data_IF_638621770230
#
_entry.id   IF_638621770230
#
_cell.length_a   1.000
_cell.length_b   1.000
_cell.length_c   1.000
_cell.angle_alpha   90.00
_cell.angle_beta   90.00
_cell.angle_gamma   90.00
#
_symmetry.space_group_name_H-M   'P 1'
#
loop_
_entity.id
_entity.type
_entity.pdbx_description
1 polymer ?
#
# COMPACT_ATOMS: atom_id res chain seq x y z
N UNK A 1 38.80 -28.32 4.26
CA UNK A 1 38.32 -27.83 2.71
C UNK A 1 37.56 -26.51 2.70
N UNK A 2 38.31 -25.01 3.23
CA UNK A 2 37.97 -24.26 2.90
C UNK A 2 37.01 -23.66 1.55
N UNK A 3 35.74 -24.10 1.02
CA UNK A 3 35.42 -23.91 0.15
C UNK A 3 35.39 -22.07 -0.19
N UNK A 4 36.33 -21.57 -1.13
CA UNK A 4 36.67 -20.29 -1.88
C UNK A 4 35.00 -19.47 -2.49
N UNK A 5 34.34 -19.30 -1.37
CA UNK A 5 32.97 -18.42 -1.81
C UNK A 5 33.88 -17.26 -2.92
N UNK A 6 33.17 -17.38 -4.14
CA UNK A 6 34.19 -16.81 -5.13
C UNK A 6 32.59 -15.67 -5.50
N UNK A 7 32.95 -14.64 -4.91
CA UNK A 7 31.90 -13.44 -4.71
C UNK A 7 31.73 -13.21 -6.14
N UNK A 8 30.83 -13.69 -7.13
CA UNK A 8 30.58 -13.26 -8.29
C UNK A 8 30.65 -11.72 -8.24
N UNK A 9 31.17 -10.74 -9.13
CA UNK A 9 30.82 -9.68 -9.44
C UNK A 9 30.39 -9.14 -10.64
N UNK A 10 29.16 -9.86 -10.63
CA UNK A 10 27.89 -9.50 -11.53
C UNK A 10 27.87 -7.75 -11.81
N UNK A 11 27.83 -7.26 -13.01
CA UNK A 11 27.61 -5.72 -13.12
C UNK A 11 26.16 -5.57 -13.00
N UNK A 12 25.60 -4.76 -12.41
CA UNK A 12 24.18 -4.17 -12.35
C UNK A 12 23.56 -3.90 -13.89
N UNK A 13 24.47 -3.77 -15.20
CA UNK A 13 23.77 -4.42 -16.32
C UNK A 13 23.08 -5.82 -16.88
N UNK A 14 23.51 -6.79 -15.56
CA UNK A 14 23.09 -8.06 -15.88
C UNK A 14 22.12 -8.19 -15.36
N UNK A 15 21.40 -7.83 -14.59
CA UNK A 15 20.42 -7.92 -13.79
C UNK A 15 18.80 -6.35 -14.21
N UNK A 16 19.77 -5.75 -15.40
CA UNK A 16 18.63 -4.10 -15.38
C UNK A 16 18.55 -5.10 -17.09
N UNK A 17 17.41 -4.87 -17.49
CA UNK A 17 16.59 -4.82 -19.21
C UNK A 17 16.34 -3.47 -18.94
N UNK A 18 16.80 -2.41 -19.89
CA UNK A 18 16.84 -0.86 -19.92
C UNK A 18 15.12 -0.94 -20.55
N UNK A 19 14.80 -1.81 -21.30
CA UNK A 19 13.05 -2.01 -21.96
C UNK A 19 12.28 -1.68 -20.64
N UNK A 20 11.89 -2.53 -19.68
CA UNK A 20 11.45 -3.00 -18.54
C UNK A 20 10.89 -2.44 -18.02
N UNK A 21 11.92 -1.39 -17.37
CA UNK A 21 11.87 -0.40 -16.47
C UNK A 21 10.68 1.16 -16.63
N UNK A 22 10.92 1.52 -17.90
CA UNK A 22 10.32 2.24 -18.74
C UNK A 22 8.84 1.54 -18.85
N UNK A 23 8.43 0.29 -18.93
CA UNK A 23 7.19 -0.38 -19.14
C UNK A 23 6.20 -0.21 -17.96
N UNK A 24 7.51 -0.72 -16.95
CA UNK A 24 6.74 -0.29 -15.72
C UNK A 24 6.66 0.73 -14.93
N UNK A 25 7.38 1.47 -15.65
CA UNK A 25 6.87 3.21 -14.90
C UNK A 25 5.49 3.34 -15.37
N UNK A 26 5.02 3.43 -16.95
CA UNK A 26 3.95 3.25 -17.63
C UNK A 26 2.54 2.54 -17.60
N UNK A 27 2.91 1.69 -16.88
CA UNK A 27 2.11 0.76 -15.76
C UNK A 27 1.44 1.46 -14.43
N UNK A 28 2.49 1.86 -13.47
CA UNK A 28 2.05 2.48 -12.34
C UNK A 28 1.25 4.00 -12.85
N UNK A 29 1.94 4.73 -13.48
CA UNK A 29 1.08 5.86 -13.62
C UNK A 29 -0.11 5.65 -14.36
N UNK A 30 -0.74 4.78 -15.44
CA UNK A 30 -1.75 4.30 -15.66
C UNK A 30 -2.42 3.79 -14.40
N UNK A 31 -1.99 3.04 -13.70
CA UNK A 31 -2.86 2.90 -12.12
C UNK A 31 -3.17 3.77 -11.66
N UNK A 32 -1.89 4.56 -11.32
CA UNK A 32 -2.36 5.90 -10.52
C UNK A 32 -3.39 7.25 -11.50
N UNK A 33 -3.59 7.18 -12.42
CA UNK A 33 -4.93 8.19 -13.27
C UNK A 33 -5.94 7.26 -13.04
N UNK A 34 -6.14 6.01 -13.53
CA UNK A 34 -7.29 5.41 -13.13
C UNK A 34 -8.06 5.24 -11.55
N UNK A 35 -6.84 5.18 -10.50
CA UNK A 35 -6.87 5.47 -9.09
C UNK A 35 -7.92 6.68 -8.85
N UNK A 36 -6.64 7.96 -9.53
CA UNK A 36 -7.51 9.29 -9.14
C UNK A 36 -8.66 9.39 -9.94
N UNK A 37 -9.24 9.06 -10.59
CA UNK A 37 -10.70 9.00 -10.93
C UNK A 37 -11.65 8.32 -10.43
N UNK A 38 -11.36 7.05 -9.69
CA UNK A 38 -12.17 5.92 -9.39
C UNK A 38 -12.00 6.23 -7.68
N UNK A 39 -11.34 7.45 -6.93
CA UNK A 39 -10.99 7.71 -5.67
C UNK A 39 -12.18 8.15 -5.31
N UNK A 40 -12.84 9.61 -6.11
CA UNK A 40 -14.19 10.47 -5.73
C UNK A 40 -15.62 9.55 -6.19
N UNK A 41 -15.26 8.07 -6.74
CA UNK A 41 -16.88 7.49 -7.20
C UNK A 41 -16.51 7.12 -5.81
N UNK A 42 -15.83 6.05 -5.66
CA UNK A 42 -15.40 5.25 -4.55
C UNK A 42 -16.24 6.30 -2.55
N UNK A 43 -15.63 7.30 -2.76
CA UNK A 43 -15.85 7.94 -1.64
C UNK A 43 -17.73 8.75 -1.81
N UNK A 44 -18.18 9.02 -3.05
CA UNK A 44 -19.47 9.07 -3.14
C UNK A 44 -19.97 8.11 -2.69
N UNK A 45 -19.74 6.85 -3.36
CA UNK A 45 -20.57 5.74 -3.21
C UNK A 45 -20.80 5.23 -1.44
N UNK A 46 -19.99 5.45 -0.63
CA UNK A 46 -19.32 5.11 0.67
C UNK A 46 -19.99 6.32 1.42
N UNK A 47 -20.18 7.68 1.03
CA UNK A 47 -20.82 8.51 1.96
C UNK A 47 -22.78 8.48 1.41
N UNK A 48 -23.09 8.00 -0.05
CA UNK A 48 -24.51 8.04 -0.20
C UNK A 48 -25.25 6.81 0.57
N UNK A 49 -24.04 5.79 0.67
CA UNK A 49 -24.65 4.67 1.78
C UNK A 49 -24.44 4.52 3.51
N UNK A 50 -24.01 5.66 3.32
CA UNK A 50 -23.84 6.06 4.82
C UNK A 50 -25.11 5.34 6.07
N UNK A 51 -26.12 5.88 5.48
CA UNK A 51 -27.22 5.21 6.56
C UNK A 51 -27.39 3.53 6.57
N UNK A 52 -26.38 2.51 5.62
CA UNK A 52 -26.98 1.30 5.89
C UNK A 52 -25.51 0.68 5.93
N UNK A 53 -24.24 1.56 6.49
CA UNK A 53 -22.93 1.40 6.37
C UNK A 53 -22.59 1.88 8.08
N UNK A 54 -23.42 2.61 8.49
CA UNK A 54 -23.22 2.79 10.07
C UNK A 54 -21.78 3.77 10.43
N UNK A 55 -21.15 3.05 11.31
CA UNK A 55 -19.97 3.77 11.66
C UNK A 55 -18.75 2.93 11.17
N UNK A 56 -18.66 1.45 10.59
CA UNK A 56 -17.75 1.16 9.96
C UNK A 56 -17.42 1.78 8.43
N UNK A 57 -17.88 2.98 7.98
CA UNK A 57 -17.90 3.85 6.98
C UNK A 57 -16.29 4.70 7.22
N UNK A 58 -15.99 4.89 8.49
CA UNK A 58 -14.54 5.37 8.50
C UNK A 58 -13.37 4.92 8.05
N UNK A 59 -13.56 3.31 8.58
CA UNK A 59 -12.66 2.02 8.26
C UNK A 59 -12.15 2.50 6.31
N UNK A 60 -13.51 1.98 5.76
CA UNK A 60 -13.36 2.11 4.69
C UNK A 60 -13.04 3.14 4.16
N UNK A 61 -13.28 4.32 4.31
CA UNK A 61 -12.76 5.72 3.65
C UNK A 61 -11.68 6.20 4.39
N UNK A 62 -11.34 5.59 5.42
CA UNK A 62 -9.51 5.63 5.75
C UNK A 62 -9.01 4.59 4.95
N UNK A 63 -9.60 3.48 4.09
CA UNK A 63 -8.92 2.20 3.46
C UNK A 63 -8.73 2.90 1.77
N UNK A 64 -9.49 3.56 1.56
CA UNK A 64 -9.93 4.46 0.11
C UNK A 64 -8.61 4.94 0.14
N UNK A 65 -8.41 6.25 1.67
CA UNK A 65 -7.54 7.07 1.54
C UNK A 65 -5.70 6.93 1.47
N UNK A 66 -5.90 5.51 2.42
CA UNK A 66 -4.67 5.16 2.40
C UNK A 66 -3.97 4.27 1.14
N UNK A 67 -5.09 3.69 0.34
CA UNK A 67 -4.91 3.06 -0.74
C UNK A 67 -4.11 4.04 -2.42
N UNK A 68 -5.17 4.95 -1.76
CA UNK A 68 -4.72 6.09 -2.77
C UNK A 68 -3.02 6.95 -2.59
N UNK A 69 -3.07 6.93 -1.34
CA UNK A 69 -1.76 7.74 -0.84
C UNK A 69 -0.37 6.61 -1.18
N UNK A 70 -0.94 5.46 -0.76
CA UNK A 70 0.14 4.08 -1.51
C UNK A 70 0.38 4.06 -3.01
N UNK A 71 -0.57 4.26 -3.70
CA UNK A 71 -0.15 4.54 -5.09
C UNK A 71 0.85 5.65 -5.48
N UNK A 72 0.51 6.54 -4.81
CA UNK A 72 1.08 8.11 -5.31
C UNK A 72 2.22 7.61 -4.79
N UNK A 73 2.50 7.12 -3.65
CA UNK A 73 3.88 7.07 -2.98
C UNK A 73 4.93 5.75 -3.93
N UNK A 74 4.63 5.32 -4.52
CA UNK A 74 4.60 3.46 -5.26
C UNK A 74 5.21 4.47 -6.65
N UNK A 75 4.40 5.30 -7.52
CA UNK A 75 4.34 5.86 -8.70
C UNK A 75 5.10 7.05 -8.69
N UNK A 76 5.60 7.51 -7.90
CA UNK A 76 6.38 8.59 -7.70
C UNK A 76 8.00 7.88 -7.06
N UNK A 77 7.68 6.97 -6.19
CA UNK A 77 8.98 6.49 -5.93
C UNK A 77 9.77 5.36 -6.93
N UNK A 78 8.70 4.62 -7.83
CA UNK A 78 9.30 3.72 -8.61
C UNK A 78 10.10 2.35 -8.37
N UNK A 79 10.08 2.12 -7.36
CA UNK A 79 10.70 0.50 -6.72
C UNK A 79 10.83 -0.19 -7.91
N UNK A 80 12.04 -0.41 -8.33
CA UNK A 80 12.48 -1.60 -9.35
C UNK A 80 13.11 -2.58 -8.48
N UNK A 81 12.63 -3.59 -7.86
CA UNK A 81 13.18 -4.51 -7.20
C UNK A 81 14.45 -5.63 -8.50
N UNK A 82 15.28 -5.38 -7.72
CA UNK A 82 16.94 -6.53 -8.37
C UNK A 82 16.44 -7.50 -8.02
N UNK A 83 16.19 -9.03 -8.91
CA UNK A 83 16.22 -10.18 -8.66
C UNK A 83 18.15 -10.41 -8.52
N UNK A 84 18.72 -11.08 -7.89
CA UNK A 84 17.92 -12.11 -6.61
C UNK A 84 18.17 -11.67 -5.33
N UNK A 85 18.62 -10.69 -5.03
CA UNK A 85 18.71 -10.31 -3.27
C UNK A 85 17.36 -8.86 -3.85
N UNK A 86 16.37 -8.90 -2.73
CA UNK A 86 15.82 -8.23 -2.86
C UNK A 86 15.94 -6.48 -2.78
N UNK A 87 17.00 -5.61 -3.49
CA UNK A 87 17.47 -4.54 -3.24
C UNK A 87 16.47 -3.60 -4.29
N UNK A 88 15.89 -2.91 -3.67
CA UNK A 88 15.20 -1.47 -4.47
C UNK A 88 15.79 -0.62 -4.96
N UNK A 89 15.88 -0.28 -6.22
CA UNK A 89 16.51 1.45 -6.50
C UNK A 89 15.19 1.90 -6.90
N UNK A 90 15.56 3.16 -6.62
CA UNK A 90 14.39 4.11 -6.49
C UNK A 90 14.96 4.49 -7.84
N UNK A 91 13.28 4.63 -9.45
CA UNK A 91 14.06 5.18 -10.49
C UNK A 91 13.01 6.36 -10.75
N UNK A 92 11.93 6.76 -9.78
CA UNK A 92 11.12 7.74 -9.91
C UNK A 92 11.64 8.76 -9.70
N UNK A 93 10.79 10.13 -9.87
CA UNK A 93 11.42 11.58 -9.53
C UNK A 93 12.16 11.92 -8.08
N UNK A 94 11.54 11.01 -7.38
CA UNK A 94 12.10 11.25 -5.67
C UNK A 94 13.78 10.91 -5.98
N UNK A 95 14.15 9.62 -7.08
CA UNK A 95 15.63 9.94 -7.02
C UNK A 95 16.70 10.44 -6.87
N UNK A 96 15.87 11.86 -7.43
CA UNK A 96 17.06 13.02 -7.50
C UNK A 96 16.99 14.29 -6.43
N UNK A 97 15.86 14.03 -5.76
CA UNK A 97 15.75 14.59 -4.84
C UNK A 97 16.01 13.54 -3.22
N UNK A 98 16.36 12.70 -3.32
CA UNK A 98 16.07 11.93 -2.08
C UNK A 98 17.22 10.68 -2.93
N UNK A 99 18.44 10.97 -1.94
CA UNK A 99 19.90 9.78 -1.85
C UNK A 99 18.98 8.43 -1.68
N UNK A 100 20.11 7.58 -2.39
CA UNK A 100 20.22 6.16 -1.78
C UNK A 100 19.62 5.47 -0.81
N UNK A 101 20.20 6.51 0.52
CA UNK A 101 19.83 6.05 2.16
C UNK A 101 18.38 6.22 2.13
N UNK A 102 17.28 7.15 1.50
CA UNK A 102 16.00 7.05 1.98
C UNK A 102 15.54 5.89 0.87
N UNK A 103 15.89 5.39 0.20
CA UNK A 103 14.91 4.22 -0.49
C UNK A 103 14.42 3.31 0.46
N UNK A 104 15.16 3.45 1.63
CA UNK A 104 14.66 2.17 2.62
C UNK A 104 13.83 2.46 3.11
N UNK A 105 13.67 4.18 3.69
CA UNK A 105 12.71 4.78 4.37
C UNK A 105 11.52 4.45 3.55
N UNK A 106 11.11 5.06 1.75
CA UNK A 106 9.93 4.45 1.05
C UNK A 106 9.65 3.37 1.54
N UNK A 107 10.44 2.21 1.52
CA UNK A 107 9.76 0.95 1.39
C UNK A 107 9.02 0.96 2.87
N UNK A 108 9.86 1.03 3.82
CA UNK A 108 9.05 0.85 5.15
C UNK A 108 7.90 1.88 5.39
N UNK A 109 7.58 2.97 4.70
CA UNK A 109 6.85 4.00 4.90
C UNK A 109 5.55 2.96 3.69
N UNK A 110 5.63 2.66 2.48
CA UNK A 110 4.97 1.72 1.82
C UNK A 110 4.19 0.50 2.76
N UNK A 111 5.22 -0.32 3.20
CA UNK A 111 4.92 -1.38 4.11
C UNK A 111 3.81 -1.07 5.25
N UNK A 112 4.05 0.19 5.84
CA UNK A 112 3.53 0.88 7.09
C UNK A 112 2.17 1.33 6.22
N UNK A 113 1.85 1.50 5.50
CA UNK A 113 0.49 1.90 4.73
C UNK A 113 -0.39 0.85 4.23
N UNK A 114 0.95 0.04 3.79
CA UNK A 114 -0.25 -1.45 2.97
C UNK A 114 -0.93 -2.35 4.47
N UNK A 115 0.08 -2.20 5.23
CA UNK A 115 -0.45 -3.18 6.53
C UNK A 115 -1.77 -2.15 7.44
N UNK A 116 -1.64 -0.98 7.78
CA UNK A 116 -2.90 -0.14 8.30
C UNK A 116 -3.70 -0.22 6.73
N UNK A 117 -3.93 -0.65 5.73
CA UNK A 117 -4.91 -0.80 4.96
C UNK A 117 -5.77 -2.38 4.85
N UNK A 118 -4.30 -3.18 5.27
CA UNK A 118 -5.16 -4.84 5.17
C UNK A 118 -5.62 -4.28 6.71
N UNK A 119 -5.60 -3.86 7.50
CA UNK A 119 -5.58 -3.95 9.28
C UNK A 119 -7.43 -3.03 9.63
N UNK A 120 -7.74 -1.69 7.88
CA UNK A 120 -8.94 -1.25 8.25
C UNK A 120 -9.41 -2.60 7.36
N UNK A 121 -9.19 -2.82 6.53
CA UNK A 121 -10.19 -3.82 6.08
C UNK A 121 -10.74 -4.63 6.28
N UNK A 122 -9.65 -5.34 7.49
CA UNK A 122 -9.96 -6.49 8.55
C UNK A 122 -10.97 -6.00 9.74
N UNK A 123 -10.95 -4.72 9.94
CA UNK A 123 -11.53 -3.94 11.05
C UNK A 123 -13.18 -3.67 10.73
N UNK A 124 -12.82 -3.31 9.31
CA UNK A 124 -14.19 -3.40 8.84
C UNK A 124 -15.19 -4.68 8.95
N UNK A 125 -14.46 -5.62 8.28
CA UNK A 125 -15.06 -6.58 8.19
C UNK A 125 -15.66 -7.52 9.51
N UNK A 126 -14.83 -7.18 10.51
CA UNK A 126 -14.92 -7.78 11.79
C UNK A 126 -16.35 -7.18 12.37
N UNK A 127 -16.25 -5.97 11.96
CA UNK A 127 -17.78 -4.70 12.59
C UNK A 127 -18.33 -5.19 11.72
N UNK A 128 -18.73 -5.37 10.54
CA UNK A 128 -19.80 -5.83 9.62
C UNK A 128 -20.48 -7.50 10.27
N UNK A 129 -19.16 -7.96 10.33
CA UNK A 129 -19.58 -9.43 11.07
C UNK A 129 -20.96 -9.50 12.35
N UNK A 130 -19.84 -8.50 13.09
CA UNK A 130 -20.52 -8.50 14.20
C UNK A 130 -22.15 -7.52 14.26
N UNK A 131 -22.49 -6.99 13.10
CA UNK A 131 -23.54 -6.71 13.39
C UNK A 131 -24.91 -7.39 12.54
N UNK A 132 -23.81 -8.34 11.58
CA UNK A 132 -25.18 -9.68 11.22
C UNK A 132 -25.43 -10.68 12.01
N UNK A 133 -24.41 -10.88 12.73
CA UNK A 133 -24.60 -12.20 13.45
C UNK A 133 -25.71 -12.03 14.41
N UNK A 134 -26.61 -13.07 14.91
CA UNK A 134 -27.35 -13.07 15.73
C UNK A 134 -26.71 -13.38 17.46
N UNK A 135 -25.36 -13.69 17.01
CA UNK A 135 -24.39 -13.78 18.74
C UNK A 135 -24.68 -12.26 19.35
N UNK A 136 -24.64 -12.59 20.60
CA UNK A 136 -24.65 -11.40 21.30
C UNK A 136 -23.70 -11.01 21.49
N UNK A 137 -22.35 -10.46 20.59
CA UNK A 137 -21.15 -9.67 20.30
C UNK A 137 -21.16 -7.79 20.71
N UNK A 138 -22.30 -7.89 21.10
CA UNK A 138 -22.49 -6.43 21.26
C UNK A 138 -22.53 -5.88 22.60
N UNK A 139 -21.71 -7.15 23.59
CA UNK A 139 -21.38 -6.79 24.78
C UNK A 139 -19.77 -6.73 24.98
N UNK A 140 -18.50 -7.25 23.79
CA UNK A 140 -17.40 -7.25 23.56
C UNK A 140 -17.09 -5.86 23.24
N UNK A 141 -17.48 -5.70 22.01
CA UNK A 141 -17.37 -4.74 21.26
C UNK A 141 -17.41 -2.95 21.44
N UNK A 142 -18.01 -3.10 23.11
CA UNK A 142 -18.09 -1.89 23.87
C UNK A 142 -17.00 -0.87 23.80
N UNK A 143 -15.85 -1.87 23.79
CA UNK A 143 -14.59 -1.31 24.07
C UNK A 143 -14.00 -0.51 22.64
N UNK A 144 -14.68 -0.15 21.60
CA UNK A 144 -14.87 0.60 20.45
C UNK A 144 -14.51 2.18 21.18
N UNK A 145 -15.75 1.74 22.18
CA UNK A 145 -15.98 3.79 22.81
C UNK A 145 -14.68 3.96 23.17
N UNK A 146 -13.33 3.45 23.42
CA UNK A 146 -12.55 3.60 24.09
C UNK A 146 -11.35 4.64 22.92
N UNK A 147 -11.61 4.13 22.30
CA UNK A 147 -10.53 4.75 20.73
C UNK A 147 -10.79 5.87 20.21
N UNK A 148 -12.13 6.45 20.77
CA UNK A 148 -13.01 8.04 20.20
C UNK A 148 -13.16 8.72 20.94
N UNK A 149 -12.60 8.58 22.45
CA UNK A 149 -12.44 10.15 23.18
C UNK A 149 -10.87 10.55 23.35
#
# INVERSE_FOLDING_TARGET
>A
MVGVISIVNYSLDTFYDPRVIPAYGLGLDLTLILNTCLVPVMFYVVITQSKAVGSYKWYILNGIFCDYAYDLLVSSWQPVPLFPCYMAYANGPFKNFIGQELSYIGLAVGVLIYVNMASNQLLAFLTRFSQVSPLKWAGYFKVGKFLLH
#
